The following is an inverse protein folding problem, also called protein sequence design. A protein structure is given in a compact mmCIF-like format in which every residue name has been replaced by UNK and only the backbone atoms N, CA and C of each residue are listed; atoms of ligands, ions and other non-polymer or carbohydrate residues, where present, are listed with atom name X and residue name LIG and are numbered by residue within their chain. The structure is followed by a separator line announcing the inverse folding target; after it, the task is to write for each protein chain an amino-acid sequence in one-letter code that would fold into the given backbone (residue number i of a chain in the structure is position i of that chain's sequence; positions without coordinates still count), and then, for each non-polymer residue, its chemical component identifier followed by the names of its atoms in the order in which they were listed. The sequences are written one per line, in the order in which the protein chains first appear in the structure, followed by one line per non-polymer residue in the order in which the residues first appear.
data_IF_993145099517
#
_entry.id   IF_993145099517
#
_cell.length_a   1.000
_cell.length_b   1.000
_cell.length_c   1.000
_cell.angle_alpha   90.00
_cell.angle_beta   90.00
_cell.angle_gamma   90.00
#
_symmetry.space_group_name_H-M   'P 1'
#
loop_
_entity.id
_entity.type
_entity.pdbx_description
1 polymer ?
#
# COMPACT_ATOMS: atom_id res chain seq x y z
N UNK A 1 -0.19 30.64 5.68
CA UNK A 1 -1.44 30.10 5.80
C UNK A 1 -0.93 28.74 6.33
N UNK A 2 -1.20 28.50 7.22
CA UNK A 2 -0.53 26.96 8.60
C UNK A 2 -1.72 26.19 8.01
N UNK A 3 -1.58 25.70 7.07
CA UNK A 3 -2.25 24.05 7.01
C UNK A 3 -2.71 23.79 8.18
N UNK A 4 -3.47 23.30 9.48
CA UNK A 4 -3.18 22.50 10.45
C UNK A 4 -3.20 21.20 10.01
N UNK A 5 -2.56 20.71 11.08
CA UNK A 5 -2.15 18.75 10.77
C UNK A 5 -3.79 18.05 10.42
N UNK A 6 -4.65 18.46 11.23
CA UNK A 6 -5.88 18.21 11.09
C UNK A 6 -6.77 18.24 9.38
N UNK A 7 -6.40 19.17 8.58
CA UNK A 7 -6.92 18.95 7.14
C UNK A 7 -5.70 17.60 6.62
N UNK A 8 -4.50 17.99 6.73
CA UNK A 8 -3.70 16.84 5.99
C UNK A 8 -4.34 15.47 5.93
N UNK A 9 -4.76 14.69 7.46
CA UNK A 9 -5.28 13.79 7.62
C UNK A 9 -6.68 13.20 6.98
N UNK A 10 -7.70 14.35 6.38
CA UNK A 10 -8.76 13.79 5.92
C UNK A 10 -8.77 13.67 4.19
N UNK A 11 -7.67 14.13 3.88
CA UNK A 11 -7.42 13.54 2.68
C UNK A 11 -6.85 12.50 1.88
N UNK A 12 -6.00 11.53 3.13
CA UNK A 12 -5.83 10.14 2.62
C UNK A 12 -6.93 9.38 3.58
N UNK A 13 -8.02 9.85 4.17
CA UNK A 13 -9.01 8.84 4.16
C UNK A 13 -10.18 7.90 3.07
N UNK A 14 -9.98 8.84 1.78
CA UNK A 14 -10.57 8.12 0.68
C UNK A 14 -9.88 7.36 0.15
N UNK A 15 -8.43 7.27 0.64
CA UNK A 15 -7.82 6.19 0.68
C UNK A 15 -7.69 4.99 1.23
N UNK A 16 -9.30 4.04 1.81
CA UNK A 16 -9.25 3.58 2.78
C UNK A 16 -8.83 2.24 2.45
N UNK A 17 -9.08 1.89 1.18
CA UNK A 17 -9.43 0.09 0.41
C UNK A 17 -8.01 -0.16 0.00
N UNK A 18 -6.55 0.84 0.00
CA UNK A 18 -5.39 0.10 -0.44
C UNK A 18 -4.55 -0.35 0.72
N UNK A 19 -3.67 -1.23 0.74
CA UNK A 19 -2.75 -2.08 1.67
C UNK A 19 -3.76 -2.75 2.56
N UNK A 20 -2.73 -3.95 3.43
CA UNK A 20 -3.40 -4.14 4.75
C UNK A 20 -3.19 -3.86 5.55
N UNK A 21 -2.52 -2.40 5.73
CA UNK A 21 -2.91 -1.81 6.89
C UNK A 21 -3.99 -0.32 7.01
N UNK A 22 -4.91 -0.86 6.21
CA UNK A 22 -5.94 0.20 6.20
C UNK A 22 -5.50 2.50 6.07
N UNK A 23 -4.84 2.16 5.30
CA UNK A 23 -4.38 3.69 5.38
C UNK A 23 -3.55 4.19 6.63
N UNK A 24 -2.74 3.25 7.35
CA UNK A 24 -2.30 4.02 8.72
C UNK A 24 -0.63 4.18 8.44
N UNK A 25 -0.25 3.82 7.23
CA UNK A 25 1.23 4.17 6.55
C UNK A 25 1.21 5.25 5.93
N UNK A 26 0.16 6.45 5.68
CA UNK A 26 0.32 7.74 5.25
C UNK A 26 1.49 8.27 4.62
N UNK A 27 2.66 7.83 5.75
CA UNK A 27 4.35 8.41 4.97
C UNK A 27 4.73 7.25 4.23
N UNK A 28 4.35 6.13 3.55
CA UNK A 28 5.31 5.20 2.96
C UNK A 28 4.40 5.41 1.50
N UNK A 29 5.83 6.12 1.20
CA UNK A 29 5.58 6.49 -0.39
C UNK A 29 6.18 5.69 -1.28
N UNK A 30 6.28 4.40 -1.11
CA UNK A 30 6.62 3.41 -1.72
C UNK A 30 5.17 2.59 -2.01
N UNK A 31 4.93 2.23 -3.06
CA UNK A 31 3.82 1.03 -3.69
C UNK A 31 4.54 -0.13 -4.49
N UNK A 32 3.54 -0.78 -4.71
CA UNK A 32 3.95 -1.83 -5.17
C UNK A 32 2.18 -2.52 -5.73
N UNK A 33 2.14 -2.93 -6.93
CA UNK A 33 0.85 -3.36 -7.36
C UNK A 33 1.09 -5.05 -7.61
N UNK A 34 0.10 -5.34 -6.81
CA UNK A 34 -0.06 -6.96 -6.74
C UNK A 34 -0.22 -7.70 -8.63
N UNK A 35 0.04 -8.29 -9.50
CA UNK A 35 -0.25 -8.82 -11.20
C UNK A 35 -1.57 -10.04 -10.86
N UNK A 36 -2.06 -10.39 -9.89
CA UNK A 36 -3.39 -11.09 -9.29
C UNK A 36 -4.25 -10.43 -10.00
N UNK A 37 -4.68 -10.21 -10.87
CA UNK A 37 -5.89 -9.41 -11.81
C UNK A 37 -7.49 -9.64 -10.81
N UNK A 38 -7.51 -10.98 -9.95
CA UNK A 38 -7.97 -11.51 -9.15
C UNK A 38 -8.11 -11.07 -7.36
N UNK A 39 -6.82 -10.03 -7.31
CA UNK A 39 -6.63 -9.63 -5.86
C UNK A 39 -7.61 -8.57 -5.40
N UNK A 40 -8.11 -8.67 -4.21
CA UNK A 40 -9.30 -7.50 -3.73
C UNK A 40 -8.27 -6.49 -3.59
N UNK A 41 -6.97 -6.37 -3.16
CA UNK A 41 -6.35 -5.46 -2.26
C UNK A 41 -5.01 -5.25 -3.32
N UNK A 42 -5.18 -4.17 -4.37
CA UNK A 42 -4.19 -3.88 -6.23
C UNK A 42 -2.77 -3.93 -5.17
N UNK A 43 -2.80 -2.35 -4.28
CA UNK A 43 -1.60 -1.95 -4.24
C UNK A 43 -1.07 -2.58 -2.29
N UNK A 44 -0.29 -2.03 -2.05
CA UNK A 44 0.53 -2.38 -0.99
C UNK A 44 1.99 -1.57 -0.72
N UNK A 45 1.83 -0.97 0.48
CA UNK A 45 2.97 -0.48 0.87
C UNK A 45 4.38 -1.32 1.01
N UNK A 46 5.65 -1.10 0.36
CA UNK A 46 7.14 -1.80 0.49
C UNK A 46 7.20 -2.42 1.88
N UNK A 47 6.71 -1.48 2.50
CA UNK A 47 6.99 -1.45 4.41
C UNK A 47 6.13 -2.62 5.17
N UNK A 48 4.80 -2.58 4.62
CA UNK A 48 3.56 -3.26 5.06
C UNK A 48 4.20 -4.81 4.77
N UNK A 49 4.32 -5.63 3.29
CA UNK A 49 4.86 -6.59 2.80
C UNK A 49 6.22 -6.79 3.13
N UNK A 50 7.04 -5.99 2.77
CA UNK A 50 8.38 -6.70 3.36
C UNK A 50 9.35 -6.46 2.92
N UNK A 51 9.00 -5.60 1.44
CA UNK A 51 9.63 -5.12 0.32
C UNK A 51 10.88 -4.41 0.73
N UNK A 52 12.48 -3.86 0.12
CA UNK A 52 12.89 -3.02 0.47
C UNK A 52 13.67 -2.47 -0.65
N UNK A 53 12.85 -2.73 -2.06
CA UNK A 53 13.45 -1.86 -3.26
C UNK A 53 12.23 -2.59 -3.76
N UNK A 54 11.82 -1.73 -5.46
CA UNK A 54 10.67 -2.13 -6.53
C UNK A 54 11.39 -3.96 -6.83
N UNK A 55 10.20 -4.85 -6.95
CA UNK A 55 10.82 -5.97 -7.67
C UNK A 55 11.07 -5.86 -8.97
N UNK A 56 12.01 -6.21 -10.03
CA UNK A 56 12.35 -6.55 -10.66
C UNK A 56 11.16 -7.18 -11.72
N UNK A 57 10.72 -8.24 -11.01
CA UNK A 57 9.96 -9.04 -11.77
C UNK A 57 7.89 -8.67 -11.36
N UNK A 58 7.47 -9.78 -11.84
CA UNK A 58 5.76 -9.57 -11.24
C UNK A 58 6.12 -10.00 -9.54
N UNK A 59 5.17 -9.14 -9.11
CA UNK A 59 4.96 -9.04 -7.86
C UNK A 59 3.52 -10.07 -7.11
N UNK A 60 3.54 -10.63 -6.33
CA UNK A 60 2.63 -10.84 -5.40
C UNK A 60 2.36 -11.07 -4.00
N UNK A 61 1.24 -10.11 -3.45
CA UNK A 61 0.89 -9.85 -2.30
C UNK A 61 0.73 -11.31 -1.45
N UNK A 62 1.15 -11.29 0.03
CA UNK A 62 1.38 -12.51 0.59
C UNK A 62 -0.20 -13.33 0.57
N UNK A 63 -0.93 -12.90 0.03
CA UNK A 63 -2.13 -13.47 -0.04
C UNK A 63 -2.35 -13.91 -1.52
N UNK A 64 -1.99 -13.92 -2.58
CA UNK A 64 -1.85 -14.38 -3.65
C UNK A 64 -0.79 -15.11 -3.96
N UNK A 65 0.50 -15.07 -3.17
CA UNK A 65 1.82 -15.89 -3.48
C UNK A 65 2.39 -16.14 -1.57
N UNK A 66 1.03 -17.03 -0.65
CA UNK A 66 1.63 -17.51 0.34
C UNK A 66 3.05 -18.33 0.98
N UNK A 67 3.76 -18.96 -0.17
CA UNK A 67 4.44 -19.57 -0.51
C UNK A 67 6.20 -19.14 -1.14
N UNK A 68 6.05 -17.73 -0.74
CA UNK A 68 7.42 -17.08 -1.85
C UNK A 68 8.74 -17.84 -0.52
#
# INVERSE_FOLDING_TARGET
MIISNRERTKKYREQEEWCICNGMNINSGMMVECENKNCPIKWFHFECVGLLAAPLDEWYCTDCNPFH
#
